data_IF_072509484298
#
_entry.id   IF_072509484298
#
_cell.length_a   1.000
_cell.length_b   1.000
_cell.length_c   1.000
_cell.angle_alpha   90.00
_cell.angle_beta   90.00
_cell.angle_gamma   90.00
#
_symmetry.space_group_name_H-M   'P 1'
#
loop_
_entity.id
_entity.type
_entity.pdbx_description
1 polymer ?
#
# COMPACT_ATOMS: atom_id res chain seq x y z
N UNK A 1 5.47 -17.32 -11.17
CA UNK A 1 5.75 -18.54 -10.78
C UNK A 1 5.87 -18.82 -9.11
N UNK A 2 6.82 -18.71 -8.75
CA UNK A 2 7.45 -18.41 -7.23
C UNK A 2 6.07 -18.67 -6.07
N UNK A 3 5.73 -17.35 -6.20
CA UNK A 3 4.71 -16.41 -5.54
C UNK A 3 3.46 -17.00 -5.39
N UNK A 4 3.08 -17.36 -6.81
CA UNK A 4 1.73 -18.47 -6.62
C UNK A 4 1.30 -19.49 -5.97
N UNK A 5 3.02 -20.66 -6.30
CA UNK A 5 3.07 -21.91 -5.86
C UNK A 5 3.51 -21.44 -4.03
N UNK A 6 4.12 -20.41 -3.71
CA UNK A 6 3.94 -20.09 -2.24
C UNK A 6 3.25 -20.12 -1.68
N UNK A 7 1.77 -19.38 -2.46
CA UNK A 7 0.65 -18.81 -1.19
C UNK A 7 -0.38 -20.42 -1.89
N UNK A 8 -0.37 -21.29 -2.63
CA UNK A 8 -0.58 -22.70 -2.50
C UNK A 8 -0.18 -23.18 -1.49
N UNK A 9 1.13 -23.94 -1.23
CA UNK A 9 1.89 -24.78 -0.48
C UNK A 9 1.23 -24.19 0.88
N UNK A 10 1.33 -22.77 1.30
CA UNK A 10 0.78 -22.22 2.12
C UNK A 10 -0.33 -22.16 2.84
N UNK A 11 -1.47 -21.68 1.91
CA UNK A 11 -2.68 -22.41 2.11
C UNK A 11 -2.97 -23.87 2.58
N UNK A 12 -2.37 -24.68 1.74
CA UNK A 12 -2.94 -26.07 1.66
C UNK A 12 -1.97 -26.57 3.26
N UNK A 13 -0.41 -26.29 3.37
CA UNK A 13 -0.04 -26.47 5.01
C UNK A 13 -0.99 -26.27 5.77
N UNK A 14 -1.39 -24.89 6.01
CA UNK A 14 -1.93 -24.41 7.25
C UNK A 14 -3.54 -24.70 7.06
N UNK A 15 -4.20 -25.49 5.85
CA UNK A 15 -5.73 -25.45 5.90
C UNK A 15 -5.84 -24.09 5.64
N UNK A 16 -5.74 -23.34 5.01
CA UNK A 16 -6.36 -21.97 4.92
C UNK A 16 -7.17 -21.85 3.67
N UNK A 17 -8.70 -21.25 4.17
CA UNK A 17 -9.68 -21.10 2.30
C UNK A 17 -8.82 -19.78 1.73
N UNK A 18 -8.88 -20.26 0.47
CA UNK A 18 -8.71 -19.41 -0.55
C UNK A 18 -10.22 -18.62 -1.10
N UNK A 19 -10.61 -17.45 -0.40
CA UNK A 19 -11.73 -16.99 -1.11
C UNK A 19 -11.99 -17.74 -2.67
N UNK A 20 -12.86 -17.81 -3.01
CA UNK A 20 -12.86 -17.47 -5.05
C UNK A 20 -13.40 -16.60 -4.73
N UNK A 21 -13.65 -15.59 -4.35
CA UNK A 21 -14.45 -14.01 -4.38
C UNK A 21 -14.10 -13.29 -5.49
N UNK A 22 -14.78 -12.56 -6.54
CA UNK A 22 -14.29 -11.63 -7.27
C UNK A 22 -13.18 -10.43 -5.99
N UNK A 23 -12.35 -9.65 -7.05
CA UNK A 23 -11.48 -8.95 -6.38
C UNK A 23 -12.00 -7.91 -5.94
N UNK A 24 -12.22 -7.30 -4.57
CA UNK A 24 -12.82 -6.18 -4.06
C UNK A 24 -12.15 -4.89 -4.55
N UNK A 25 -12.66 -4.00 -4.81
CA UNK A 25 -12.42 -2.79 -5.58
C UNK A 25 -11.32 -2.03 -5.26
N UNK A 26 -10.43 -2.19 -3.64
CA UNK A 26 -9.34 -1.64 -4.11
C UNK A 26 -8.27 -2.53 -5.17
N UNK A 27 -8.40 -4.20 -4.50
CA UNK A 27 -7.52 -5.01 -5.82
C UNK A 27 -7.71 -4.48 -7.12
N UNK A 28 -8.91 -4.15 -7.10
CA UNK A 28 -9.43 -4.05 -8.82
C UNK A 28 -8.54 -2.78 -9.42
N UNK A 29 -8.54 -1.40 -8.42
CA UNK A 29 -7.91 -0.49 -8.61
C UNK A 29 -6.59 -0.65 -8.87
N UNK A 30 -6.11 -1.50 -7.97
CA UNK A 30 -4.11 -1.63 -8.16
C UNK A 30 -3.92 -2.37 -9.66
N UNK A 31 -5.01 -3.70 -9.71
CA UNK A 31 -4.63 -3.95 -11.23
C UNK A 31 -4.56 -3.01 -12.83
N UNK A 32 -5.84 -2.04 -12.40
CA UNK A 32 -5.93 -1.04 -13.49
C UNK A 32 -4.91 -0.19 -13.52
N UNK A 33 -4.51 0.45 -12.05
CA UNK A 33 -2.89 1.09 -12.44
C UNK A 33 -1.92 0.36 -13.19
N UNK A 34 -1.49 -1.09 -12.26
CA UNK A 34 -0.59 -1.53 -13.16
C UNK A 34 -0.77 -2.28 -14.50
N UNK A 35 -1.86 -1.55 -15.42
CA UNK A 35 -2.07 -1.76 -16.71
C UNK A 35 -1.84 -0.76 -17.28
N UNK A 36 -2.08 0.65 -16.61
CA UNK A 36 -2.05 2.02 -16.82
C UNK A 36 -0.45 2.24 -16.97
N UNK A 37 0.33 1.90 -15.68
CA UNK A 37 1.87 1.99 -15.81
C UNK A 37 2.26 1.62 -16.75
N UNK A 38 1.82 -0.20 -17.11
CA UNK A 38 2.52 -0.89 -18.19
C UNK A 38 2.19 -0.22 -19.79
N UNK A 39 1.16 0.45 -19.51
CA UNK A 39 0.66 0.77 -21.53
C UNK A 39 2.32 1.20 -21.73
N UNK A 40 1.67 1.64 -23.07
CA UNK A 40 2.76 2.86 -24.41
C UNK A 40 2.43 4.03 -23.76
N UNK A 41 1.46 4.52 -23.12
CA UNK A 41 1.65 5.65 -22.94
C UNK A 41 1.95 6.02 -20.89
N UNK A 42 2.32 4.81 -20.69
CA UNK A 42 3.42 5.59 -19.43
C UNK A 42 4.81 5.48 -19.75
N UNK A 43 5.31 6.30 -19.17
CA UNK A 43 7.00 5.95 -19.23
C UNK A 43 7.47 4.91 -18.50
N UNK A 44 8.67 4.67 -19.17
CA UNK A 44 9.57 3.76 -18.70
C UNK A 44 9.55 4.24 -17.00
N UNK A 45 10.18 5.29 -16.61
CA UNK A 45 10.32 5.18 -15.37
C UNK A 45 9.09 5.31 -14.50
N UNK A 46 7.86 5.82 -15.18
CA UNK A 46 6.63 5.61 -14.46
C UNK A 46 6.35 4.83 -14.09
N UNK A 47 6.48 3.39 -15.09
CA UNK A 47 6.27 2.37 -14.35
C UNK A 47 7.10 1.54 -13.42
N UNK A 48 8.99 1.77 -13.40
CA UNK A 48 9.32 1.33 -12.55
C UNK A 48 9.07 1.61 -11.49
N UNK A 49 9.04 3.51 -10.98
CA UNK A 49 8.07 3.70 -9.91
C UNK A 49 7.11 3.43 -9.62
N UNK A 50 6.33 2.66 -9.84
CA UNK A 50 5.12 2.24 -9.33
C UNK A 50 5.28 1.01 -9.01
N UNK A 51 6.32 -0.24 -9.70
CA UNK A 51 6.62 -1.24 -9.04
C UNK A 51 7.61 -1.61 -7.71
N UNK A 52 8.74 -0.42 -8.05
CA UNK A 52 9.26 -0.05 -6.76
C UNK A 52 8.48 0.28 -5.40
N UNK A 53 7.70 0.98 -5.85
CA UNK A 53 7.18 1.79 -4.32
C UNK A 53 6.33 0.45 -3.54
N UNK A 54 5.36 -0.31 -4.79
CA UNK A 54 4.61 -1.35 -4.24
C UNK A 54 5.13 -2.41 -3.35
N UNK A 55 6.41 -2.87 -4.10
CA UNK A 55 7.69 -3.66 -3.51
C UNK A 55 7.65 -3.05 -2.04
N UNK A 56 8.31 -1.55 -2.28
CA UNK A 56 8.67 -1.23 -0.89
C UNK A 56 7.45 -1.27 -0.05
N UNK A 57 6.65 -0.63 -0.50
CA UNK A 57 5.50 -0.99 0.53
C UNK A 57 5.19 -2.00 1.47
N UNK A 58 5.60 -3.54 0.53
CA UNK A 58 5.52 -4.78 1.24
C UNK A 58 6.44 -4.79 2.29
N UNK A 59 7.73 -4.55 1.92
CA UNK A 59 8.67 -4.67 2.84
C UNK A 59 8.51 -3.61 3.89
N UNK A 60 8.68 -2.69 3.63
CA UNK A 60 7.96 -2.00 4.94
C UNK A 60 6.40 -2.56 5.76
N UNK A 61 5.48 -2.71 5.49
CA UNK A 61 4.73 -3.76 6.16
C UNK A 61 4.98 -4.86 6.84
N UNK A 62 5.73 -5.51 6.48
CA UNK A 62 6.30 -6.81 6.64
C UNK A 62 7.46 -6.52 7.74
N UNK A 63 8.12 -6.00 7.41
CA UNK A 63 9.01 -5.48 8.57
C UNK A 63 8.81 -4.70 9.39
N UNK A 64 7.48 -4.42 9.66
CA UNK A 64 6.76 -3.38 10.90
C UNK A 64 6.08 -4.57 11.24
N UNK A 65 5.86 -5.54 10.68
CA UNK A 65 4.81 -6.61 11.47
C UNK A 65 5.78 -7.45 12.01
N UNK A 66 6.70 -7.51 11.57
CA UNK A 66 7.85 -8.35 12.41
C UNK A 66 8.67 -8.33 13.23
N UNK A 67 8.32 -6.88 13.89
CA UNK A 67 8.86 -6.23 14.75
C UNK A 67 7.97 -6.74 16.37
N UNK A 68 6.76 -7.45 15.56
CA UNK A 68 5.79 -7.89 16.99
C UNK A 68 6.01 -9.49 16.73
N UNK A 69 6.86 -10.06 16.30
CA UNK A 69 7.12 -11.59 16.29
C UNK A 69 7.62 -12.16 18.06
N UNK A 70 8.70 -11.51 18.74
CA UNK A 70 9.25 -11.36 19.70
C UNK A 70 7.68 -11.58 21.07
N UNK A 71 6.55 -10.77 20.59
CA UNK A 71 5.25 -10.57 21.79
C UNK A 71 4.62 -11.66 21.80
N UNK A 72 4.77 -12.29 20.54
CA UNK A 72 3.28 -13.66 20.28
C UNK A 72 3.99 -14.75 20.82
N UNK A 73 5.01 -14.91 21.49
CA UNK A 73 5.12 -16.38 22.57
C UNK A 73 4.81 -16.90 23.14
N UNK A 74 3.07 -16.44 23.28
CA UNK A 74 2.18 -17.32 24.35
C UNK A 74 2.41 -18.55 23.72
N UNK A 75 2.01 -19.49 24.44
CA UNK A 75 1.62 -21.05 23.92
C UNK A 75 0.91 -21.27 23.26
N UNK A 76 0.54 -21.79 22.04
CA UNK A 76 -0.56 -21.99 21.56
C UNK A 76 -1.45 -23.09 22.10
N UNK A 77 -2.81 -22.56 22.83
CA UNK A 77 -3.54 -23.35 23.36
C UNK A 77 -3.98 -24.32 22.18
N UNK A 78 -4.32 -26.06 22.70
CA UNK A 78 -4.81 -26.33 21.30
C UNK A 78 -6.17 -26.84 21.24
N UNK A 79 -7.15 -25.14 21.34
CA UNK A 79 -8.57 -25.28 21.17
C UNK A 79 -8.69 -23.89 20.51
N UNK A 80 -7.93 -23.16 19.54
CA UNK A 80 -8.30 -22.46 18.85
C UNK A 80 -8.50 -22.61 17.38
N UNK A 81 -9.73 -23.29 17.05
CA UNK A 81 -9.71 -24.35 16.32
C UNK A 81 -10.06 -23.39 14.55
N UNK A 82 -9.66 -22.04 14.57
CA UNK A 82 -9.98 -21.24 13.86
C UNK A 82 -8.85 -20.26 13.30
N UNK A 83 -8.37 -19.84 14.24
CA UNK A 83 -7.50 -18.29 14.52
C UNK A 83 -6.09 -18.70 14.83
N UNK A 84 -5.56 -20.23 14.91
CA UNK A 84 -4.02 -20.90 15.16
C UNK A 84 -3.34 -21.44 14.15
N UNK A 85 -4.14 -21.08 12.85
CA UNK A 85 -3.61 -21.69 11.78
C UNK A 85 -3.30 -20.04 10.71
N UNK A 86 -4.00 -19.30 10.80
CA UNK A 86 -3.99 -18.25 10.13
C UNK A 86 -2.91 -17.65 11.26
N UNK A 87 -2.56 -17.34 12.24
CA UNK A 87 -1.25 -16.95 12.89
C UNK A 87 -0.17 -17.53 12.19
N UNK A 88 -0.40 -18.87 12.72
CA UNK A 88 1.18 -19.95 12.63
C UNK A 88 1.39 -19.62 10.94
N UNK A 89 0.59 -19.51 9.84
CA UNK A 89 1.01 -19.17 8.68
C UNK A 89 1.86 -17.70 8.28
N UNK A 90 1.16 -16.77 8.85
CA UNK A 90 1.36 -15.75 8.94
C UNK A 90 3.22 -15.89 9.85
N UNK A 91 3.42 -15.66 11.21
CA UNK A 91 4.17 -15.85 11.64
C UNK A 91 5.69 -16.61 11.12
N UNK A 92 4.84 -17.93 10.59
CA UNK A 92 5.88 -19.58 9.95
C UNK A 92 6.52 -19.24 8.59
N UNK A 93 5.44 -18.53 7.79
CA UNK A 93 6.09 -18.22 6.34
C UNK A 93 5.59 -16.73 6.15
N UNK A 94 4.45 -15.99 5.99
CA UNK A 94 4.35 -15.16 5.36
C UNK A 94 5.69 -13.98 5.81
N UNK A 95 5.62 -13.65 6.83
CA UNK A 95 6.63 -12.44 7.71
C UNK A 95 8.11 -12.84 6.92
N UNK A 96 8.56 -14.49 7.11
CA UNK A 96 10.26 -14.79 6.94
C UNK A 96 10.10 -14.25 5.47
N UNK A 97 8.91 -14.92 4.27
CA UNK A 97 9.07 -14.47 3.36
C UNK A 97 8.88 -13.13 2.86
N UNK A 98 8.95 -11.96 2.81
CA UNK A 98 8.82 -10.90 2.76
C UNK A 98 9.78 -10.14 3.93
N UNK A 99 10.27 -10.42 4.61
CA UNK A 99 11.14 -10.57 5.44
C UNK A 99 12.72 -10.26 5.19
N UNK A 100 12.53 -11.85 3.83
CA UNK A 100 13.89 -12.39 3.46
C UNK A 100 14.86 -11.38 3.14
N UNK A 101 16.13 -11.68 3.57
CA UNK A 101 16.79 -10.89 2.97
C UNK A 101 17.13 -10.73 1.64
N UNK A 102 16.57 -11.60 0.57
CA UNK A 102 16.54 -11.71 -0.63
C UNK A 102 15.24 -10.75 -1.54
N UNK A 103 14.15 -10.75 -0.59
CA UNK A 103 13.30 -10.46 -1.04
C UNK A 103 14.01 -8.34 -0.02
N UNK A 104 14.56 -8.25 0.57
CA UNK A 104 15.40 -6.86 0.92
C UNK A 104 16.41 -6.45 -0.34
N UNK A 105 16.97 -7.04 -1.03
CA UNK A 105 17.77 -7.16 -1.88
C UNK A 105 17.00 -6.67 -3.22
N UNK A 106 16.03 -7.41 -3.30
CA UNK A 106 15.15 -7.32 -4.78
C UNK A 106 14.49 -5.75 -4.44
N UNK A 107 14.08 -5.19 -3.68
CA UNK A 107 13.67 -3.67 -3.49
C UNK A 107 14.52 -2.95 -3.12
N UNK A 108 15.86 -2.66 -3.12
CA UNK A 108 17.40 -2.18 -3.57
C UNK A 108 17.65 -2.30 -4.94
N UNK A 109 17.57 -3.67 -5.25
CA UNK A 109 17.71 -3.74 -6.88
C UNK A 109 16.54 -2.71 -7.71
N UNK A 110 15.42 -2.51 -7.25
CA UNK A 110 14.08 -2.07 -7.70
C UNK A 110 14.60 -0.51 -7.55
N UNK A 111 14.98 0.05 -6.24
CA UNK A 111 15.32 1.33 -6.30
C UNK A 111 15.97 1.66 -7.24
N UNK A 112 17.67 1.15 -7.30
CA UNK A 112 18.79 1.70 -8.05
C UNK A 112 18.24 1.94 -9.41
N UNK A 113 17.37 0.78 -9.90
CA UNK A 113 16.73 1.35 -11.22
C UNK A 113 16.30 2.45 -11.43
N UNK A 114 15.32 2.85 -10.72
CA UNK A 114 14.42 4.09 -10.14
C UNK A 114 15.29 5.64 -10.46
N UNK A 115 16.65 5.23 -9.80
CA UNK A 115 17.41 6.23 -9.16
C UNK A 115 18.27 6.32 -10.85
N UNK A 116 18.60 5.26 -11.32
CA UNK A 116 19.32 5.50 -12.65
C UNK A 116 18.58 6.01 -13.93
N UNK A 117 17.41 5.76 -13.53
CA UNK A 117 16.35 6.00 -14.86
C UNK A 117 16.34 7.72 -14.52
N UNK A 118 15.90 8.30 -13.01
CA UNK A 118 15.75 9.12 -13.04
C UNK A 118 16.76 10.19 -13.25
N UNK A 119 18.25 9.70 -12.96
CA UNK A 119 18.97 10.34 -13.26
C UNK A 119 19.31 10.62 -14.94
N UNK A 120 19.46 9.62 -15.43
CA UNK A 120 19.28 9.76 -16.89
C UNK A 120 18.65 10.72 -17.69
N UNK A 121 16.79 10.66 -17.14
CA UNK A 121 16.20 11.04 -17.97
C UNK A 121 15.84 12.92 -17.48
N UNK A 122 16.23 13.23 -16.35
CA UNK A 122 16.46 14.89 -16.18
C UNK A 122 16.93 15.49 -17.55
N UNK A 123 16.45 15.16 -18.30
CA UNK A 123 16.76 16.54 -19.46
C UNK A 123 15.51 17.57 -19.15
N UNK A 124 15.44 18.58 -19.83
CA UNK A 124 14.54 19.75 -19.78
C UNK A 124 12.96 19.62 -19.90
N UNK A 125 12.87 18.21 -19.87
CA UNK A 125 11.00 17.89 -19.48
C UNK A 125 11.11 17.37 -18.28
N UNK A 126 12.14 16.55 -17.21
CA UNK A 126 12.40 15.93 -16.11
C UNK A 126 11.41 16.67 -15.01
N UNK A 127 10.77 17.74 -15.34
CA UNK A 127 9.86 18.59 -14.55
C UNK A 127 8.32 18.23 -14.45
N UNK A 128 7.81 17.84 -15.70
CA UNK A 128 6.37 17.09 -15.93
C UNK A 128 6.13 15.57 -16.05
N UNK A 129 7.69 14.90 -16.42
CA UNK A 129 8.21 13.62 -16.02
C UNK A 129 7.85 13.18 -14.47
N UNK A 130 8.81 13.57 -13.63
CA UNK A 130 9.28 13.91 -12.45
C UNK A 130 7.69 14.11 -11.35
N UNK A 131 6.75 15.02 -12.28
CA UNK A 131 5.00 15.02 -11.53
C UNK A 131 4.36 13.50 -11.81
N UNK A 132 4.40 13.14 -13.20
CA UNK A 132 3.84 12.37 -13.25
C UNK A 132 3.90 10.98 -12.38
N UNK A 133 5.70 10.75 -12.13
CA UNK A 133 5.71 9.55 -11.37
C UNK A 133 5.56 10.04 -10.11
N UNK A 134 5.38 11.08 -9.70
CA UNK A 134 4.97 11.37 -8.31
C UNK A 134 3.77 11.08 -7.80
N UNK A 135 2.36 11.41 -9.32
CA UNK A 135 1.54 11.26 -9.12
C UNK A 135 1.30 9.50 -8.96
N UNK A 136 1.85 9.04 -9.82
CA UNK A 136 2.10 7.55 -9.53
C UNK A 136 2.30 7.04 -8.50
N UNK A 137 3.20 7.15 -7.62
CA UNK A 137 3.85 7.16 -6.35
C UNK A 137 2.77 7.16 -5.20
N UNK A 138 2.15 8.48 -5.70
CA UNK A 138 1.20 8.86 -4.20
C UNK A 138 -0.09 7.94 -4.92
N UNK A 139 -0.57 7.88 -5.94
CA UNK A 139 -1.79 6.33 -5.95
C UNK A 139 -1.53 5.15 -5.43
N UNK A 140 -0.13 4.71 -5.35
CA UNK A 140 0.56 3.56 -4.60
C UNK A 140 -0.11 3.65 -3.50
N UNK A 141 0.64 4.41 -2.82
CA UNK A 141 0.44 5.16 -1.51
C UNK A 141 -0.86 5.25 -0.86
N UNK A 142 -1.83 6.08 -1.47
CA UNK A 142 -3.66 5.76 -1.46
C UNK A 142 -3.78 4.52 -1.77
N UNK A 143 -3.77 3.92 -2.66
CA UNK A 143 -4.19 2.30 -2.66
C UNK A 143 -3.74 1.61 -1.47
N UNK A 144 -2.62 1.62 -1.22
CA UNK A 144 -1.90 0.69 -0.51
C UNK A 144 -2.44 0.12 1.04
N UNK A 145 -2.56 2.35 1.57
CA UNK A 145 -3.48 2.22 2.69
C UNK A 145 -4.87 1.59 2.90
N UNK A 146 -5.15 1.81 1.62
CA UNK A 146 -6.73 0.94 1.78
C UNK A 146 -6.94 -0.45 1.88
N UNK A 147 -5.55 -1.15 1.47
CA UNK A 147 -5.36 -2.50 1.72
C UNK A 147 -5.81 -2.88 2.54
N UNK A 148 -5.57 -2.55 4.25
CA UNK A 148 -5.72 -2.80 5.16
C UNK A 148 -6.86 -2.64 5.58
N UNK A 149 -7.51 -3.67 6.43
CA UNK A 149 -8.98 -3.08 7.22
C UNK A 149 -8.58 -2.29 8.56
N UNK A 150 -9.38 -1.62 8.95
CA UNK A 150 -10.01 -0.43 9.88
C UNK A 150 -9.58 -1.44 10.98
N UNK A 151 -8.51 -1.13 11.63
CA UNK A 151 -7.86 -1.85 12.86
C UNK A 151 -9.34 -1.43 14.11
N UNK A 152 -10.17 -0.93 14.32
CA UNK A 152 -11.16 -0.44 15.12
C UNK A 152 -10.65 -1.92 16.59
N UNK A 153 -9.75 -1.32 17.04
CA UNK A 153 -9.47 -2.13 19.05
C UNK A 153 -8.00 -2.58 18.59
N UNK A 154 -7.77 -2.93 19.84
CA UNK A 154 -6.65 -4.11 20.35
C UNK A 154 -7.53 -5.30 20.69
N UNK A 155 -8.46 -5.95 19.73
CA UNK A 155 -8.56 -7.21 20.42
C UNK A 155 -10.18 -7.74 21.36
N UNK A 156 -10.73 -5.63 21.86
CA UNK A 156 -11.76 -6.01 22.19
C UNK A 156 -12.87 -6.07 21.03
N UNK A 157 -13.11 -7.55 21.51
CA UNK A 157 -14.50 -7.99 20.79
C UNK A 157 -15.82 -7.66 20.95
N UNK A 158 -16.49 -6.11 20.60
CA UNK A 158 -17.68 -5.47 20.61
C UNK A 158 -18.66 -6.58 19.47
N UNK A 159 -18.67 -7.83 20.05
CA UNK A 159 -20.17 -8.65 20.52
C UNK A 159 -21.07 -8.46 19.57
N UNK A 160 -21.45 -6.75 19.73
CA UNK A 160 -22.50 -6.00 19.47
C UNK A 160 -22.95 -5.59 17.81
N UNK A 161 -21.24 -5.29 17.42
CA UNK A 161 -21.01 -4.40 15.80
C UNK A 161 -21.81 -6.13 14.36
N UNK A 162 -21.81 -6.92 15.25
CA UNK A 162 -22.54 -8.08 14.21
C UNK A 162 -24.15 -7.60 13.88
N UNK A 163 -24.60 -7.10 15.55
CA UNK A 163 -25.87 -7.39 15.02
C UNK A 163 -26.58 -5.88 14.67
N UNK A 164 -26.18 -5.39 14.71
CA UNK A 164 -26.40 -3.84 14.06
C UNK A 164 -26.56 -3.92 12.39
N UNK A 165 -25.88 -4.60 11.66
CA UNK A 165 -25.78 -4.83 10.22
C UNK A 165 -27.19 -5.39 9.68
N UNK A 166 -27.99 -6.09 10.70
CA UNK A 166 -28.78 -6.95 9.84
C UNK A 166 -30.88 -5.92 10.51
N UNK A 167 -30.42 -5.06 11.04
CA UNK A 167 -31.88 -4.52 11.55
C UNK A 167 -32.31 -3.37 10.69
N UNK A 168 -31.74 -2.72 10.15
CA UNK A 168 -32.30 -1.80 9.42
C UNK A 168 -32.91 -1.93 8.30
N UNK A 169 -34.07 -2.67 8.11
CA UNK A 169 -35.25 -2.77 6.51
C UNK A 169 -36.48 -3.12 8.22
N UNK A 170 -36.92 -1.84 7.64
CA UNK A 170 -38.60 -2.07 7.93
C UNK A 170 -39.33 -1.44 9.71
N UNK A 171 -39.09 -0.76 9.83
CA UNK A 171 -41.39 -0.04 9.69
C UNK A 171 -41.14 1.57 10.30
N UNK A 172 -41.53 2.43 9.24
CA UNK A 172 -42.23 3.26 9.91
C UNK A 172 -43.63 3.51 10.49
N UNK A 173 -44.02 4.11 11.48
CA UNK A 173 -46.16 4.94 11.59
C UNK A 173 -45.35 6.15 11.41
N UNK A 174 -46.32 7.02 10.63
CA UNK A 174 -46.64 8.21 10.28
C UNK A 174 -47.46 8.69 11.37
N UNK A 175 -47.15 9.40 12.33
CA UNK A 175 -48.05 10.28 13.37
C UNK A 175 -47.96 12.09 13.07
N UNK A 176 -49.22 12.23 12.37
CA UNK A 176 -49.06 14.45 12.58
C UNK A 176 -49.33 14.61 14.29
N UNK A 177 -48.65 15.30 14.03
CA UNK A 177 -49.07 17.01 14.73
C UNK A 177 -48.76 18.17 14.91
N UNK A 178 -49.10 19.07 14.60
CA UNK A 178 -49.05 20.52 15.34
C UNK A 178 -47.48 21.07 15.12
N UNK A 179 -47.04 21.98 14.77
CA UNK A 179 -47.51 23.71 14.97
C UNK A 179 -46.52 24.43 14.88
N UNK A 180 -46.29 26.05 14.24
CA UNK A 180 -45.45 26.88 14.91
C UNK A 180 -44.26 27.39 14.18
N UNK A 181 -44.68 27.96 13.04
CA UNK A 181 -43.32 28.92 12.36
C UNK A 181 -43.49 30.26 13.01
N UNK A 182 -42.40 31.19 12.61
CA UNK A 182 -41.44 31.55 12.04
C UNK A 182 -40.69 32.64 13.06
N UNK A 183 -39.32 32.49 12.56
CA UNK A 183 -38.71 33.71 12.50
C UNK A 183 -37.05 33.69 12.47
N UNK A 184 -36.39 34.82 11.58
CA UNK A 184 -34.96 34.90 11.88
C UNK A 184 -33.97 34.66 10.83
N UNK A 185 -33.92 35.25 9.79
CA UNK A 185 -32.42 35.52 9.21
C UNK A 185 -32.05 36.62 9.30
N UNK A 186 -30.48 37.06 9.35
CA UNK A 186 -29.90 37.85 8.74
C UNK A 186 -28.11 37.08 8.52
N UNK A 187 -27.87 36.53 7.41
CA UNK A 187 -27.30 37.66 5.95
C UNK A 187 -26.20 38.57 6.85
N UNK A 188 -24.93 38.25 6.12
CA UNK A 188 -23.54 38.68 6.03
C UNK A 188 -22.48 37.52 5.63
N UNK A 189 -21.36 37.85 4.97
CA UNK A 189 -20.59 38.41 4.01
C UNK A 189 -19.18 38.48 3.97
N UNK A 190 -19.01 37.75 2.63
CA UNK A 190 -17.67 38.00 2.37
C UNK A 190 -16.37 38.40 2.95
N UNK A 191 -15.39 37.30 2.81
CA UNK A 191 -13.85 37.81 1.65
C UNK A 191 -13.14 36.68 2.41
N UNK A 192 -12.53 36.33 0.76
CA UNK A 192 -11.42 36.65 -0.07
C UNK A 192 -10.03 36.31 0.81
N UNK A 193 -9.06 35.67 -0.13
CA UNK A 193 -8.20 35.34 0.70
C UNK A 193 -7.05 34.59 -0.14
N UNK A 194 -6.73 34.35 -1.58
CA UNK A 194 -5.47 33.44 -1.76
C UNK A 194 -4.52 33.84 -1.09
N UNK A 195 -3.78 32.43 -1.16
CA UNK A 195 -2.34 32.44 -1.17
C UNK A 195 -1.94 30.77 -1.36
N UNK A 196 -0.96 31.24 -1.83
CA UNK A 196 -0.27 30.13 -2.86
C UNK A 196 1.16 29.60 -2.01
N UNK A 197 1.55 28.64 -1.13
CA UNK A 197 2.99 28.62 -0.08
C UNK A 197 4.00 28.08 -2.22
N UNK A 198 4.19 28.54 -2.63
CA UNK A 198 5.58 28.51 -3.39
C UNK A 198 6.87 28.45 -2.85
N UNK A 199 6.86 26.90 -2.29
CA UNK A 199 8.21 26.71 -2.43
C UNK A 199 9.35 26.33 -2.91
N UNK A 200 9.52 27.88 -2.86
CA UNK A 200 10.89 28.15 -3.44
C UNK A 200 12.48 27.20 -2.86
N UNK A 201 12.57 26.28 -3.49
CA UNK A 201 14.12 25.62 -3.23
C UNK A 201 15.18 26.35 -3.73
N UNK A 202 15.82 27.36 -2.77
CA UNK A 202 16.65 28.14 -3.11
C UNK A 202 17.78 26.96 -3.49
N UNK A 203 18.88 27.38 -4.79
CA UNK A 203 19.54 26.71 -5.56
C UNK A 203 20.53 26.89 -4.84
N UNK A 204 21.43 25.87 -3.67
CA UNK A 204 22.64 25.79 -3.51
C UNK A 204 23.76 25.37 -4.28
N UNK A 205 24.94 26.11 -4.64
CA UNK A 205 26.19 25.74 -5.15
C UNK A 205 26.46 24.60 -5.25
N UNK A 206 26.95 23.51 -6.42
CA UNK A 206 27.39 22.12 -6.56
C UNK A 206 29.05 22.44 -6.03
N UNK A 207 29.53 21.95 -5.31
CA UNK A 207 30.26 21.18 -5.18
C UNK A 207 30.80 20.21 -4.74
N UNK A 208 31.29 18.72 -5.49
CA UNK A 208 31.26 17.30 -5.26
C UNK A 208 30.49 16.70 -5.65
N UNK A 209 30.67 16.34 -7.01
CA UNK A 209 29.96 15.21 -7.41
C UNK A 209 30.46 13.60 -6.92
N UNK A 210 30.02 13.45 -5.86
CA UNK A 210 30.65 12.07 -5.25
C UNK A 210 29.62 11.15 -6.13
N UNK A 211 30.06 10.21 -7.18
CA UNK A 211 29.32 9.07 -7.89
C UNK A 211 29.19 8.03 -7.07
N UNK A 212 27.82 8.27 -6.95
CA UNK A 212 27.02 6.86 -6.25
C UNK A 212 27.31 5.86 -6.89
N UNK A 213 28.25 5.30 -6.46
CA UNK A 213 28.46 3.92 -6.80
C UNK A 213 27.54 2.90 -6.09
N UNK A 214 26.36 2.08 -6.79
CA UNK A 214 25.28 1.32 -6.32
C UNK A 214 26.33 0.25 -6.07
N UNK A 215 26.12 -0.14 -4.58
CA UNK A 215 26.75 -1.81 -4.61
C UNK A 215 26.02 -3.11 -4.93
N UNK A 216 25.29 -3.08 -6.20
CA UNK A 216 24.71 -3.74 -7.14
C UNK A 216 25.84 -3.89 -8.49
N UNK A 217 26.58 -3.23 -8.76
CA UNK A 217 27.18 -2.80 -9.75
C UNK A 217 26.35 -1.93 -11.00
N UNK A 218 26.46 -2.02 -12.16
CA UNK A 218 25.91 -1.25 -13.02
C UNK A 218 24.64 -1.58 -13.87
N UNK A 219 24.51 -2.65 -13.28
CA UNK A 219 22.89 -3.38 -14.25
C UNK A 219 21.99 -3.38 -12.48
N UNK A 220 21.47 -2.80 -12.20
CA UNK A 220 20.46 -3.49 -11.45
C UNK A 220 19.44 -4.09 -11.94
N UNK A 221 19.38 -4.38 -13.09
CA UNK A 221 17.89 -5.37 -13.94
C UNK A 221 18.79 -6.99 -13.76
N UNK A 222 20.12 -6.97 -13.82
CA UNK A 222 20.80 -8.47 -13.53
C UNK A 222 20.78 -8.82 -12.17
N UNK A 223 20.82 -7.39 -11.23
CA UNK A 223 20.15 -8.26 -9.57
C UNK A 223 18.64 -8.57 -9.75
N UNK A 224 17.90 -7.56 -10.19
CA UNK A 224 16.49 -8.24 -10.37
C UNK A 224 16.29 -9.68 -11.02
N UNK A 225 17.04 -9.89 -12.26
CA UNK A 225 16.98 -11.10 -12.64
C UNK A 225 17.32 -12.17 -11.96
N UNK A 226 18.23 -11.80 -11.26
CA UNK A 226 18.95 -13.07 -10.02
C UNK A 226 18.01 -12.96 -8.90
N UNK A 227 17.76 -12.31 -8.74
CA UNK A 227 16.46 -12.36 -7.54
C UNK A 227 15.29 -12.94 -7.89
N UNK A 228 14.66 -13.05 -8.97
CA UNK A 228 14.02 -13.68 -9.68
C UNK A 228 14.10 -15.17 -10.04
N UNK A 229 15.36 -15.48 -10.25
CA UNK A 229 15.76 -16.97 -10.36
C UNK A 229 16.32 -17.73 -9.22
N UNK A 230 16.74 -17.36 -8.10
CA UNK A 230 16.72 -17.86 -7.23
C UNK A 230 15.61 -18.56 -6.11
#
# INVERSE_FOLDING_TARGET
RREMSFFEITATKYNLQVPKEEPNPITRSFLDLFVSASSPAASLLEGAVVLWAIEHCYRASWAYAASFSSSLNQPILPYSSNGDSHNAALHQSLIPNWTSAAFAKFVDACKAVVDELANAETSPNGREQMSRCLSAFNQVLWLWERTWPSVDGMGEENESASAERFNSNGMRPRSSTGGGQPGGVPDRDSHTGDDEDVVEIRRGSAIGANSYVSPYGADGLRAVEAANNA
#
